data_IF_829337357886
#
_entry.id   IF_829337357886
#
_cell.length_a   1.000
_cell.length_b   1.000
_cell.length_c   1.000
_cell.angle_alpha   90.00
_cell.angle_beta   90.00
_cell.angle_gamma   90.00
#
_symmetry.space_group_name_H-M   'P 1'
#
loop_
_entity.id
_entity.type
_entity.pdbx_description
1 polymer ?
#
# COMPACT_ATOMS: atom_id res chain seq x y z
N UNK A 1 -68.52 -7.64 -28.05
CA UNK A 1 -67.45 -6.38 -27.66
C UNK A 1 -66.02 -7.49 -27.11
N UNK A 2 -65.50 -8.04 -27.87
CA UNK A 2 -64.48 -9.05 -26.82
C UNK A 2 -63.42 -8.13 -26.33
N UNK A 3 -63.14 -8.68 -24.97
CA UNK A 3 -62.54 -8.27 -24.13
C UNK A 3 -61.16 -8.87 -24.63
N UNK A 4 -60.48 -7.89 -24.40
CA UNK A 4 -58.40 -8.29 -24.67
C UNK A 4 -58.04 -8.85 -23.13
N UNK A 5 -57.75 -9.94 -23.03
CA UNK A 5 -56.96 -10.56 -22.29
C UNK A 5 -55.54 -9.92 -22.49
N UNK A 6 -54.69 -9.76 -21.78
CA UNK A 6 -53.75 -9.30 -21.15
C UNK A 6 -52.79 -10.41 -20.82
N UNK A 7 -51.79 -10.86 -22.06
CA UNK A 7 -50.88 -12.16 -21.52
C UNK A 7 -49.58 -11.78 -21.02
N UNK A 8 -49.98 -11.74 -19.65
CA UNK A 8 -48.51 -11.79 -18.75
C UNK A 8 -48.64 -13.56 -18.19
N UNK A 9 -48.18 -13.78 -19.32
CA UNK A 9 -48.68 -15.50 -19.26
C UNK A 9 -47.57 -16.36 -19.72
N UNK A 10 -46.12 -15.80 -19.58
CA UNK A 10 -44.78 -16.09 -19.57
C UNK A 10 -43.86 -16.16 -18.53
N UNK A 11 -44.34 -17.27 -17.62
CA UNK A 11 -43.33 -17.55 -16.60
C UNK A 11 -42.23 -18.27 -17.18
N UNK A 12 -41.37 -17.57 -17.42
CA UNK A 12 -39.75 -17.63 -17.28
C UNK A 12 -39.51 -19.12 -16.42
N UNK A 13 -39.36 -20.66 -17.24
CA UNK A 13 -39.40 -21.89 -16.29
C UNK A 13 -37.80 -21.34 -15.87
N UNK A 14 -37.59 -21.31 -14.55
CA UNK A 14 -37.01 -21.41 -13.79
C UNK A 14 -35.65 -22.78 -14.12
N UNK A 15 -34.56 -22.90 -14.41
CA UNK A 15 -33.62 -24.20 -14.54
C UNK A 15 -33.65 -24.24 -13.12
N UNK A 16 -34.63 -25.39 -12.41
CA UNK A 16 -34.50 -26.08 -11.51
C UNK A 16 -33.03 -26.49 -10.99
N UNK A 17 -32.32 -27.17 -12.00
CA UNK A 17 -31.02 -27.73 -11.72
C UNK A 17 -29.93 -27.67 -12.72
N UNK A 18 -29.34 -26.38 -12.15
CA UNK A 18 -28.15 -25.91 -12.93
C UNK A 18 -27.23 -24.56 -13.12
N UNK A 19 -25.98 -24.23 -12.92
CA UNK A 19 -25.49 -22.65 -12.80
C UNK A 19 -25.81 -22.44 -14.33
N UNK A 20 -26.46 -21.41 -14.46
CA UNK A 20 -26.49 -20.41 -15.69
C UNK A 20 -25.20 -20.78 -16.73
N UNK A 21 -25.17 -21.62 -17.89
CA UNK A 21 -24.23 -21.48 -18.96
C UNK A 21 -23.83 -20.46 -19.25
N UNK A 22 -23.33 -19.50 -18.80
CA UNK A 22 -23.30 -17.89 -19.87
C UNK A 22 -22.06 -18.63 -20.78
N UNK A 23 -21.98 -18.13 -21.85
CA UNK A 23 -21.11 -17.85 -22.98
C UNK A 23 -19.92 -17.90 -22.38
N UNK A 24 -18.91 -17.65 -23.16
CA UNK A 24 -16.94 -17.41 -22.65
C UNK A 24 -17.20 -15.84 -22.75
N UNK A 25 -17.32 -15.50 -23.98
CA UNK A 25 -17.91 -13.69 -24.18
C UNK A 25 -18.77 -13.16 -23.04
N UNK A 26 -19.73 -13.87 -22.78
CA UNK A 26 -20.36 -12.96 -21.69
C UNK A 26 -19.65 -13.01 -20.37
N UNK A 27 -19.09 -14.21 -20.07
CA UNK A 27 -18.44 -13.97 -18.70
C UNK A 27 -17.18 -13.17 -18.97
N UNK A 28 -16.83 -12.88 -19.47
CA UNK A 28 -15.50 -11.85 -20.03
C UNK A 28 -16.32 -10.66 -20.04
N UNK A 29 -17.34 -9.93 -20.67
CA UNK A 29 -18.34 -9.05 -20.13
C UNK A 29 -18.50 -8.73 -18.91
N UNK A 30 -18.90 -9.31 -18.08
CA UNK A 30 -19.73 -9.40 -16.90
C UNK A 30 -18.37 -9.26 -16.45
N UNK A 31 -17.28 -9.65 -16.27
CA UNK A 31 -15.78 -9.32 -15.43
C UNK A 31 -15.45 -8.39 -15.60
N UNK A 32 -15.50 -7.56 -17.21
CA UNK A 32 -15.02 -6.28 -17.48
C UNK A 32 -15.56 -5.14 -16.88
N UNK A 33 -16.88 -5.22 -16.58
CA UNK A 33 -17.84 -4.04 -16.51
C UNK A 33 -17.63 -4.51 -14.72
N UNK A 34 -17.99 -5.70 -13.97
CA UNK A 34 -17.20 -5.44 -12.43
C UNK A 34 -15.94 -5.40 -12.26
N UNK A 35 -15.47 -5.21 -12.68
CA UNK A 35 -13.86 -4.78 -12.89
C UNK A 35 -13.82 -3.09 -13.08
N UNK A 36 -14.39 -3.04 -13.67
CA UNK A 36 -14.67 -1.01 -14.20
C UNK A 36 -15.08 -0.63 -12.76
N UNK A 37 -16.91 -0.99 -12.22
CA UNK A 37 -17.32 -0.85 -11.14
C UNK A 37 -16.99 -0.85 -10.35
N UNK A 38 -15.98 -1.76 -9.41
CA UNK A 38 -14.75 -1.89 -8.71
C UNK A 38 -14.01 -0.82 -8.71
N UNK A 39 -13.23 -0.52 -9.66
CA UNK A 39 -12.36 0.57 -9.65
C UNK A 39 -13.18 2.39 -9.72
N UNK A 40 -14.14 1.97 -9.97
CA UNK A 40 -14.94 3.67 -9.79
C UNK A 40 -15.30 3.98 -8.33
N UNK A 41 -16.10 2.84 -7.62
CA UNK A 41 -16.44 2.54 -6.35
C UNK A 41 -14.86 2.99 -5.11
N UNK A 42 -14.35 2.48 -5.97
CA UNK A 42 -12.46 2.61 -4.76
C UNK A 42 -11.96 3.77 -5.18
N UNK A 43 -12.14 4.89 -6.51
CA UNK A 43 -11.56 5.88 -6.99
C UNK A 43 -12.48 6.76 -5.71
N UNK A 44 -13.82 6.76 -5.90
CA UNK A 44 -14.40 7.81 -5.08
C UNK A 44 -14.13 7.60 -3.16
N UNK A 45 -13.70 6.59 -3.13
CA UNK A 45 -13.90 6.31 -2.04
C UNK A 45 -12.09 6.28 -1.00
N UNK A 46 -11.13 6.51 -1.72
CA UNK A 46 -9.59 7.09 -1.48
C UNK A 46 -9.21 8.09 -1.94
N UNK A 47 -8.56 8.99 -0.53
CA UNK A 47 -8.16 10.34 -1.15
C UNK A 47 -6.66 10.13 -1.27
N UNK A 48 -6.14 10.77 -1.86
CA UNK A 48 -4.23 10.99 -2.01
C UNK A 48 -4.11 11.95 -0.34
N UNK A 49 -3.55 11.29 0.65
CA UNK A 49 -2.98 12.26 1.99
C UNK A 49 -2.05 13.51 1.06
N UNK A 50 -1.24 13.91 -0.04
CA UNK A 50 -0.44 14.86 -0.35
C UNK A 50 -1.39 15.79 -0.87
N UNK A 51 -2.30 15.09 -2.09
CA UNK A 51 -3.00 16.43 -2.49
C UNK A 51 -4.32 16.61 -2.42
N UNK A 52 -5.00 15.83 -1.18
CA UNK A 52 -6.23 15.69 -0.52
C UNK A 52 -7.34 15.55 -1.60
N UNK A 53 -6.75 15.26 -2.97
CA UNK A 53 -7.73 14.64 -4.18
C UNK A 53 -7.96 12.97 -4.06
N UNK A 54 -8.57 12.84 -5.13
CA UNK A 54 -9.17 11.53 -4.96
C UNK A 54 -8.08 10.88 -6.50
N UNK A 55 -7.62 9.88 -6.00
CA UNK A 55 -6.59 8.84 -7.15
C UNK A 55 -7.66 9.00 -8.76
N UNK A 56 -6.58 9.59 -10.07
CA UNK A 56 -7.08 9.16 -10.92
C UNK A 56 -7.24 7.82 -11.12
N UNK A 57 -8.83 7.43 -12.07
CA UNK A 57 -9.34 6.36 -12.15
C UNK A 57 -7.93 5.09 -12.88
N UNK A 58 -7.57 6.22 -13.39
CA UNK A 58 -5.96 5.26 -14.25
C UNK A 58 -4.85 4.40 -13.98
N UNK A 59 -4.66 5.06 -12.09
CA UNK A 59 -3.70 4.70 -11.47
C UNK A 59 -4.47 3.70 -10.85
N UNK A 60 -5.61 3.79 -10.28
CA UNK A 60 -6.46 2.73 -9.52
C UNK A 60 -6.81 1.33 -10.50
N UNK A 61 -7.02 1.74 -11.16
CA UNK A 61 -7.07 0.43 -12.41
C UNK A 61 -5.61 -0.17 -12.48
N UNK A 62 -4.58 0.45 -12.60
CA UNK A 62 -3.34 -0.55 -12.84
C UNK A 62 -2.88 -1.34 -11.69
N UNK A 63 -3.29 -0.29 -10.05
CA UNK A 63 -2.72 -0.81 -9.04
C UNK A 63 -4.09 -2.20 -8.94
N UNK A 64 -5.22 -2.45 -9.30
CA UNK A 64 -6.09 -3.35 -9.40
C UNK A 64 -5.64 -4.32 -9.73
N UNK A 65 -5.00 -3.97 -11.03
CA UNK A 65 -4.31 -4.92 -12.16
C UNK A 65 -3.71 -5.95 -11.33
N UNK A 66 -2.70 -5.33 -10.71
CA UNK A 66 -1.14 -5.53 -10.39
C UNK A 66 -1.20 -6.60 -8.91
N UNK A 67 -2.46 -5.62 -8.37
CA UNK A 67 -2.57 -6.30 -6.48
C UNK A 67 -3.63 -7.63 -6.80
N UNK A 68 -4.42 -7.73 -7.22
CA UNK A 68 -5.67 -8.31 -7.37
C UNK A 68 -5.91 -9.28 -8.80
N UNK A 69 -5.17 -8.76 -10.09
CA UNK A 69 -4.75 -9.55 -11.76
C UNK A 69 -6.22 -9.80 -12.11
N UNK A 70 -7.93 -10.27 -11.32
CA UNK A 70 -8.58 -10.42 -11.82
C UNK A 70 -9.70 -10.47 -10.42
N UNK A 71 -11.00 -9.52 -10.74
CA UNK A 71 -11.86 -9.57 -10.14
C UNK A 71 -12.92 -10.52 -10.28
N UNK A 72 -14.01 -11.12 -8.68
CA UNK A 72 -14.30 -11.98 -8.87
C UNK A 72 -15.97 -12.11 -8.91
N UNK A 73 -16.51 -12.42 -9.76
CA UNK A 73 -17.81 -11.91 -10.42
C UNK A 73 -19.47 -12.33 -9.42
N UNK A 74 -18.67 -13.59 -8.70
CA UNK A 74 -19.51 -13.97 -7.51
C UNK A 74 -19.40 -13.44 -5.93
N UNK A 75 -18.96 -12.20 -6.12
CA UNK A 75 -18.59 -10.99 -4.82
C UNK A 75 -19.35 -9.95 -5.25
N UNK A 76 -20.10 -9.40 -3.96
CA UNK A 76 -20.35 -7.82 -4.16
C UNK A 76 -19.41 -6.88 -4.48
N UNK A 77 -19.62 -6.19 -5.13
CA UNK A 77 -18.73 -5.07 -5.23
C UNK A 77 -18.21 -4.08 -4.33
N UNK A 78 -19.07 -3.98 -3.54
CA UNK A 78 -18.60 -3.26 -1.95
C UNK A 78 -17.61 -4.38 -0.91
N UNK A 79 -17.97 -5.35 -1.36
CA UNK A 79 -16.70 -6.50 -0.07
C UNK A 79 -15.21 -6.25 -1.27
N UNK A 80 -15.16 -6.63 -2.51
CA UNK A 80 -13.75 -6.18 -3.07
C UNK A 80 -13.52 -5.17 -2.77
N UNK A 81 -14.09 -3.71 -3.02
CA UNK A 81 -13.64 -3.13 -3.16
C UNK A 81 -13.04 -2.59 -1.89
N UNK A 82 -13.93 -2.68 -0.67
CA UNK A 82 -13.25 -2.85 0.70
C UNK A 82 -12.10 -3.65 0.81
N UNK A 83 -11.66 -5.10 0.40
CA UNK A 83 -10.66 -5.85 0.20
C UNK A 83 -9.40 -4.83 -0.32
N UNK A 84 -9.74 -4.61 -1.54
CA UNK A 84 -8.08 -4.06 -2.19
C UNK A 84 -8.22 -2.58 -1.49
N UNK A 85 -9.47 -1.88 -0.81
CA UNK A 85 -8.82 -0.64 -0.34
C UNK A 85 -7.82 -0.53 0.90
N UNK A 86 -7.95 -2.00 1.64
CA UNK A 86 -7.80 -2.60 2.88
C UNK A 86 -5.79 -3.36 2.24
N UNK A 87 -5.71 -3.64 0.98
CA UNK A 87 -4.33 -4.02 0.31
C UNK A 87 -3.86 -2.65 0.21
N UNK A 88 -4.41 -1.78 -0.58
CA UNK A 88 -3.83 -0.71 -1.06
C UNK A 88 -3.20 0.15 0.18
N UNK A 89 -4.64 0.49 1.27
CA UNK A 89 -3.38 1.50 2.65
C UNK A 89 -2.42 0.23 2.81
N UNK A 90 -2.52 -0.82 3.30
CA UNK A 90 -1.02 -2.16 3.37
C UNK A 90 -0.04 -1.53 2.89
N UNK A 91 -0.01 -1.39 1.50
CA UNK A 91 0.84 -1.50 0.89
C UNK A 91 1.20 -0.11 0.53
N UNK A 92 0.50 0.93 0.47
CA UNK A 92 0.61 2.26 0.81
C UNK A 92 1.64 2.41 2.10
N UNK A 93 1.50 2.32 2.78
CA UNK A 93 1.51 2.26 4.49
C UNK A 93 3.05 1.08 4.47
N UNK A 94 3.48 0.38 4.06
CA UNK A 94 4.45 -0.11 3.74
C UNK A 94 5.17 -0.06 2.40
N UNK A 95 4.82 0.98 1.46
CA UNK A 95 5.28 1.49 0.45
C UNK A 95 6.36 2.30 1.41
N UNK A 96 7.63 2.10 1.71
CA UNK A 96 8.76 2.52 2.66
C UNK A 96 8.98 3.86 1.94
N UNK A 97 8.80 5.21 1.94
CA UNK A 97 9.65 6.18 1.28
C UNK A 97 10.75 6.27 2.65
N UNK A 98 12.04 6.24 2.32
CA UNK A 98 13.40 5.84 2.74
C UNK A 98 13.44 7.54 3.58
N UNK A 99 13.49 7.33 4.78
CA UNK A 99 13.66 8.27 5.81
C UNK A 99 15.17 8.83 5.80
N UNK A 100 15.09 10.72 5.55
CA UNK A 100 16.32 10.85 5.64
C UNK A 100 16.27 11.62 7.40
N UNK A 101 17.76 10.65 8.34
CA UNK A 101 17.93 10.88 9.25
C UNK A 101 19.30 11.65 9.75
N UNK A 102 19.32 12.57 10.98
CA UNK A 102 20.69 13.22 11.35
C UNK A 102 20.98 12.40 12.55
N UNK A 103 22.30 11.85 12.79
CA UNK A 103 22.88 11.43 13.50
C UNK A 103 23.86 12.36 14.20
N UNK A 104 24.14 12.35 15.57
CA UNK A 104 24.62 13.37 15.81
C UNK A 104 25.38 12.32 17.10
N UNK A 105 26.70 11.43 17.50
CA UNK A 105 27.32 10.91 18.14
C UNK A 105 28.29 11.48 19.35
N UNK A 106 28.72 12.06 20.08
CA UNK A 106 29.67 12.78 20.60
C UNK A 106 31.27 11.60 21.17
N UNK A 107 30.97 10.45 20.70
CA UNK A 107 31.96 9.65 20.61
C UNK A 107 31.71 8.38 19.27
N UNK A 108 31.85 8.77 18.16
CA UNK A 108 31.15 7.69 17.02
C UNK A 108 32.15 7.40 16.16
N UNK A 109 33.17 7.31 16.34
CA UNK A 109 34.35 7.11 15.17
C UNK A 109 34.10 5.02 14.99
N UNK A 110 33.75 5.02 16.28
CA UNK A 110 33.51 3.13 15.97
C UNK A 110 31.92 2.73 14.98
N UNK A 111 31.38 3.75 15.58
CA UNK A 111 30.06 3.03 15.03
C UNK A 111 29.49 3.63 13.59
N UNK A 112 30.88 4.23 12.71
CA UNK A 112 30.71 4.98 11.52
C UNK A 112 30.37 3.90 10.51
N UNK A 113 31.31 2.94 10.68
CA UNK A 113 31.32 1.82 9.46
C UNK A 113 30.21 0.72 9.66
N UNK A 114 28.97 0.81 11.01
CA UNK A 114 27.95 0.17 11.32
C UNK A 114 26.81 0.57 10.76
N UNK A 115 26.63 1.90 10.71
CA UNK A 115 25.76 3.08 10.39
C UNK A 115 26.10 3.24 9.17
N UNK A 116 27.09 3.07 8.41
CA UNK A 116 27.37 3.36 7.22
C UNK A 116 26.66 2.22 6.13
N UNK A 117 26.70 0.53 6.95
CA UNK A 117 26.15 -0.64 6.36
C UNK A 117 24.86 -0.42 6.09
N UNK A 118 24.25 0.43 7.23
CA UNK A 118 22.99 0.67 7.30
C UNK A 118 21.89 1.61 6.45
N UNK A 119 23.24 2.41 5.93
CA UNK A 119 22.61 3.92 5.10
C UNK A 119 22.47 3.34 3.59
N UNK A 120 20.85 3.67 3.13
CA UNK A 120 20.87 3.80 1.65
C UNK A 120 22.17 4.94 0.53
N UNK A 121 22.21 5.80 1.26
CA UNK A 121 22.68 7.23 0.50
C UNK A 121 22.95 7.94 2.02
N UNK A 122 24.29 8.40 2.07
CA UNK A 122 24.76 9.29 3.31
C UNK A 122 25.58 10.68 2.31
N UNK A 123 24.62 11.56 2.87
CA UNK A 123 25.33 13.20 2.46
C UNK A 123 26.06 14.14 2.86
N UNK A 124 26.23 13.31 4.63
CA UNK A 124 27.11 13.82 5.25
C UNK A 124 27.87 13.34 6.36
N UNK A 125 28.86 13.10 6.25
CA UNK A 125 29.62 12.20 7.06
C UNK A 125 30.96 13.50 7.70
N UNK A 126 31.27 13.70 8.66
CA UNK A 126 32.11 14.40 8.99
C UNK A 126 32.58 13.79 10.63
N UNK A 127 33.61 14.10 11.25
CA UNK A 127 34.40 13.71 12.93
C UNK A 127 34.98 14.66 13.32
N UNK A 128 34.28 15.58 13.80
CA UNK A 128 35.23 16.91 14.39
C UNK A 128 36.18 16.38 15.24
N UNK A 129 37.44 17.25 15.49
CA UNK A 129 38.73 16.88 16.35
C UNK A 129 37.85 16.21 17.64
N UNK A 130 37.07 16.29 18.42
CA UNK A 130 36.58 15.96 19.55
C UNK A 130 36.25 14.30 19.77
N UNK A 131 36.34 14.06 18.33
CA UNK A 131 35.88 12.30 18.15
C UNK A 131 34.12 12.35 17.88
N UNK A 132 33.64 13.33 17.71
CA UNK A 132 32.17 13.86 17.83
C UNK A 132 31.74 13.39 16.12
N UNK A 133 31.46 12.27 15.80
CA UNK A 133 30.63 11.61 14.50
C UNK A 133 28.98 12.59 14.31
N UNK A 134 29.03 13.14 13.20
CA UNK A 134 28.35 13.99 12.61
C UNK A 134 28.03 13.34 11.14
N UNK A 135 26.68 12.85 11.08
CA UNK A 135 26.07 11.64 9.86
C UNK A 135 24.41 12.61 9.17
N UNK A 136 24.68 12.73 7.83
CA UNK A 136 23.27 12.51 7.29
C UNK A 136 23.21 11.21 6.74
N UNK A 137 21.98 10.16 6.93
CA UNK A 137 22.01 9.19 6.03
C UNK A 137 20.38 9.02 5.59
N UNK A 138 20.66 8.52 4.78
CA UNK A 138 18.83 7.97 4.41
C UNK A 138 18.96 6.50 4.29
N UNK A 139 17.24 6.39 5.33
CA UNK A 139 17.27 4.85 6.19
C UNK A 139 16.07 4.43 5.76
N UNK A 140 16.38 3.31 5.69
CA UNK A 140 14.61 2.24 5.70
C UNK A 140 13.80 2.47 7.22
N UNK A 141 12.42 2.68 7.36
CA UNK A 141 11.68 2.53 8.95
C UNK A 141 12.45 1.25 9.49
N UNK A 142 12.50 0.00 8.96
CA UNK A 142 12.76 -0.95 9.48
C UNK A 142 13.94 -0.88 10.37
N UNK A 143 14.98 -0.33 10.06
CA UNK A 143 16.41 -0.13 10.20
C UNK A 143 16.49 1.52 11.31
N UNK A 144 15.78 2.24 10.58
CA UNK A 144 15.58 3.59 12.25
C UNK A 144 15.97 3.13 13.76
N UNK A 145 14.62 1.85 13.87
CA UNK A 145 14.71 1.68 15.22
C UNK A 145 16.36 1.17 15.58
N UNK A 146 17.00 0.38 15.02
CA UNK A 146 18.35 0.10 15.16
C UNK A 146 19.53 0.73 15.59
N UNK A 147 19.10 1.78 14.52
CA UNK A 147 20.61 3.36 14.64
C UNK A 147 20.00 3.80 15.49
N UNK A 148 18.68 4.29 15.93
CA UNK A 148 18.59 4.79 17.54
C UNK A 148 19.16 4.07 18.81
N UNK A 149 18.98 2.76 18.55
CA UNK A 149 19.43 1.74 19.76
C UNK A 149 20.90 1.81 19.74
N UNK A 150 21.52 2.06 18.64
CA UNK A 150 23.10 1.92 18.54
C UNK A 150 23.19 3.08 19.37
N UNK A 151 22.75 4.37 18.67
CA UNK A 151 22.66 5.42 18.94
C UNK A 151 23.06 5.85 20.63
N UNK A 152 22.05 5.54 20.90
CA UNK A 152 21.46 5.38 22.35
C UNK A 152 22.85 4.63 23.38
N UNK A 153 23.12 3.81 23.07
CA UNK A 153 23.67 2.43 23.73
C UNK A 153 25.24 3.55 23.67
N UNK A 154 25.68 4.14 22.97
CA UNK A 154 27.23 4.50 22.75
C UNK A 154 27.03 6.33 23.79
N UNK A 155 25.56 6.43 23.69
CA UNK A 155 25.55 7.98 24.49
C UNK A 155 25.30 7.48 25.87
N UNK A 156 25.13 5.84 26.28
CA UNK A 156 25.33 5.79 27.27
C UNK A 156 26.40 5.41 28.38
N UNK A 157 27.21 4.97 26.82
CA UNK A 157 28.34 4.15 27.08
C UNK A 157 29.98 5.51 28.19
N UNK A 158 29.26 6.35 26.99
CA UNK A 158 30.04 8.02 27.84
C UNK A 158 29.62 8.36 28.74
N UNK A 159 28.08 8.40 28.96
CA UNK A 159 27.64 8.96 30.51
C UNK A 159 28.65 8.01 31.55
N UNK A 160 28.84 6.53 31.48
CA UNK A 160 29.21 5.57 32.69
C UNK A 160 30.44 5.79 32.53
N UNK A 161 31.14 6.43 31.67
CA UNK A 161 33.05 6.41 31.96
C UNK A 161 33.10 7.92 32.78
N UNK A 162 31.72 8.99 33.00
CA UNK A 162 32.09 9.90 34.26
C UNK A 162 31.76 9.81 35.23
N UNK A 163 31.87 8.67 35.54
CA UNK A 163 31.59 8.64 37.41
C UNK A 163 32.74 7.57 37.82
#
# INVERSE_FOLDING_TARGET
>A
MVAKKEDFGKCKKIPTKGKPKMSYEERRAQMEWTFKEVAHVVADSIVNPDTKESYPLSVIETAMRRLYGSVRPNVSIKIQALQFILAFYWISYNAYEPEKIRVIVPSGEVLRDSLRELAIDIELNEVDCHGKLQMVMTVDLDVRNAVSQLTEQERLKDAMWYR
#
